data_IF_677282282408
#
_entry.id   IF_677282282408
#
_cell.length_a   1.000
_cell.length_b   1.000
_cell.length_c   1.000
_cell.angle_alpha   90.00
_cell.angle_beta   90.00
_cell.angle_gamma   90.00
#
_symmetry.space_group_name_H-M   'P 1'
#
loop_
_entity.id
_entity.type
_entity.pdbx_description
1 polymer ?
#
# COMPACT_ATOMS: atom_id res chain seq x y z
N UNK A 1 36.93 31.42 -34.77
CA UNK A 1 36.98 29.99 -34.31
C UNK A 1 35.10 29.97 -34.34
N UNK A 2 34.85 29.04 -35.78
CA UNK A 2 33.22 28.72 -35.81
C UNK A 2 32.98 27.45 -35.15
N UNK A 3 32.29 27.65 -33.90
CA UNK A 3 31.72 26.56 -33.56
C UNK A 3 30.38 25.98 -34.30
N UNK A 4 30.95 24.66 -34.64
CA UNK A 4 29.56 24.12 -35.76
C UNK A 4 28.47 23.54 -35.03
N UNK A 5 27.76 24.27 -34.81
CA UNK A 5 26.60 22.85 -34.17
C UNK A 5 25.93 22.47 -34.90
N UNK A 6 26.23 20.69 -35.42
CA UNK A 6 26.18 19.77 -35.49
C UNK A 6 24.15 19.98 -34.93
N UNK A 7 23.45 20.08 -35.81
CA UNK A 7 21.78 20.16 -35.82
C UNK A 7 22.15 18.70 -36.15
N UNK A 8 21.52 17.60 -35.02
CA UNK A 8 21.16 16.05 -35.11
C UNK A 8 19.56 16.30 -35.71
N UNK A 9 19.70 15.37 -36.75
CA UNK A 9 18.31 14.95 -37.56
C UNK A 9 18.00 13.86 -36.29
N UNK A 10 16.18 13.64 -36.57
CA UNK A 10 15.54 12.59 -35.43
C UNK A 10 15.84 10.91 -36.21
N UNK A 11 16.94 11.24 -37.18
CA UNK A 11 16.64 9.95 -37.60
C UNK A 11 17.90 8.98 -37.60
N UNK A 12 18.71 9.67 -36.83
CA UNK A 12 20.03 9.30 -37.08
C UNK A 12 20.22 8.11 -35.96
N UNK A 13 20.73 6.90 -36.26
CA UNK A 13 21.11 6.04 -35.41
C UNK A 13 22.15 6.40 -34.05
N UNK A 14 21.67 5.95 -33.01
CA UNK A 14 22.53 6.50 -31.38
C UNK A 14 23.88 6.80 -31.50
N UNK A 15 24.83 7.61 -31.69
CA UNK A 15 26.32 7.42 -31.27
C UNK A 15 26.62 6.31 -30.11
N UNK A 16 27.95 6.16 -30.47
CA UNK A 16 28.24 5.05 -29.50
C UNK A 16 27.80 5.62 -28.36
N UNK A 17 28.38 7.19 -27.70
CA UNK A 17 28.31 7.49 -26.78
C UNK A 17 27.06 8.22 -26.31
N UNK A 18 26.21 8.28 -26.92
CA UNK A 18 24.54 8.62 -26.76
C UNK A 18 24.47 6.57 -26.37
N UNK A 19 24.81 6.02 -26.72
CA UNK A 19 24.42 4.08 -26.20
C UNK A 19 25.14 4.16 -24.40
N UNK A 20 26.49 4.55 -24.96
CA UNK A 20 26.84 4.47 -23.00
C UNK A 20 26.17 5.44 -22.16
N UNK A 21 26.21 6.68 -22.82
CA UNK A 21 25.21 7.85 -21.81
C UNK A 21 23.66 6.97 -21.03
N UNK A 22 23.40 6.26 -22.27
CA UNK A 22 21.85 5.95 -21.86
C UNK A 22 22.18 4.59 -21.03
N UNK A 23 23.43 3.74 -21.52
CA UNK A 23 22.70 2.42 -20.27
C UNK A 23 23.75 2.93 -18.56
N UNK A 24 24.65 4.19 -18.90
CA UNK A 24 24.70 4.20 -17.29
C UNK A 24 23.37 5.33 -16.55
N UNK A 25 22.70 5.88 -17.25
CA UNK A 25 22.01 6.55 -17.00
C UNK A 25 20.59 5.37 -16.41
N UNK A 26 20.50 4.04 -17.41
CA UNK A 26 19.86 3.07 -16.67
C UNK A 26 20.44 2.45 -15.79
N UNK A 27 21.40 2.40 -15.60
CA UNK A 27 22.81 1.45 -14.19
C UNK A 27 22.56 2.71 -13.10
N UNK A 28 22.36 3.97 -13.26
CA UNK A 28 22.37 5.02 -12.12
C UNK A 28 20.88 5.09 -11.43
N UNK A 29 19.62 4.71 -12.18
CA UNK A 29 18.53 4.63 -12.04
C UNK A 29 18.17 3.11 -11.14
N UNK A 30 18.37 1.57 -11.84
CA UNK A 30 18.54 0.75 -10.99
C UNK A 30 19.35 0.81 -9.95
N UNK A 31 20.51 1.64 -9.33
CA UNK A 31 21.42 1.75 -8.34
C UNK A 31 20.54 2.65 -6.99
N UNK A 32 19.60 3.24 -7.50
CA UNK A 32 18.92 4.07 -7.09
C UNK A 32 17.38 3.25 -6.74
N UNK A 33 17.36 2.14 -6.98
CA UNK A 33 16.12 1.35 -6.94
C UNK A 33 15.05 1.87 -7.68
N UNK A 34 14.87 2.72 -8.26
CA UNK A 34 13.94 2.99 -9.61
C UNK A 34 13.74 2.03 -10.53
N UNK A 35 13.12 0.75 -10.28
CA UNK A 35 13.07 -0.44 -11.10
C UNK A 35 12.36 0.17 -12.17
N UNK A 36 10.77 0.74 -12.36
CA UNK A 36 9.77 1.11 -13.00
C UNK A 36 10.75 1.90 -13.86
N UNK A 37 11.26 2.65 -13.61
CA UNK A 37 12.25 4.40 -14.05
C UNK A 37 13.09 3.62 -15.13
N UNK A 38 13.85 2.84 -14.90
CA UNK A 38 14.81 1.95 -15.58
C UNK A 38 13.98 1.30 -16.57
N UNK A 39 13.05 0.55 -16.72
CA UNK A 39 12.35 -0.62 -17.69
C UNK A 39 11.93 0.38 -18.60
N UNK A 40 11.44 1.49 -18.08
CA UNK A 40 10.01 2.51 -18.87
C UNK A 40 10.84 3.17 -19.51
N UNK A 41 12.55 4.00 -19.16
CA UNK A 41 13.05 4.91 -19.64
C UNK A 41 12.99 4.74 -21.29
N UNK A 42 13.24 3.40 -22.08
CA UNK A 42 13.30 3.71 -23.52
C UNK A 42 11.88 4.12 -24.30
N UNK A 43 10.89 3.40 -23.45
CA UNK A 43 9.90 3.88 -24.19
C UNK A 43 9.07 5.42 -23.61
N UNK A 44 9.44 6.15 -22.57
CA UNK A 44 9.39 7.41 -22.62
C UNK A 44 10.66 8.23 -23.18
N UNK A 45 11.50 8.13 -23.82
CA UNK A 45 12.42 8.58 -24.26
C UNK A 45 11.91 8.66 -26.03
N UNK A 46 11.76 7.49 -26.41
CA UNK A 46 10.64 7.40 -27.86
C UNK A 46 9.75 8.32 -27.82
N UNK A 47 8.49 8.38 -26.65
CA UNK A 47 7.35 9.11 -26.87
C UNK A 47 7.50 10.44 -26.68
N UNK A 48 8.88 11.41 -26.18
CA UNK A 48 9.45 12.17 -25.55
C UNK A 48 10.18 12.92 -27.16
N UNK A 49 10.68 12.08 -27.99
CA UNK A 49 10.99 12.42 -29.18
C UNK A 49 9.65 12.51 -30.35
N UNK A 50 9.13 11.76 -29.84
CA UNK A 50 7.51 11.72 -31.02
C UNK A 50 6.94 12.53 -30.56
N UNK A 51 6.46 13.00 -29.31
CA UNK A 51 5.79 14.03 -29.48
C UNK A 51 6.27 15.29 -29.17
N UNK A 52 7.47 15.30 -28.94
CA UNK A 52 8.47 16.51 -28.86
C UNK A 52 8.02 17.24 -27.43
N UNK A 53 8.23 16.43 -26.63
CA UNK A 53 8.27 16.91 -25.15
C UNK A 53 9.07 17.64 -24.84
N UNK A 54 8.86 18.39 -24.22
CA UNK A 54 10.29 18.98 -23.17
C UNK A 54 11.10 18.23 -22.46
N UNK A 55 12.26 18.61 -22.15
CA UNK A 55 13.35 17.74 -21.35
C UNK A 55 12.33 17.15 -20.13
N UNK A 56 11.65 18.70 -19.47
CA UNK A 56 11.06 18.56 -17.76
C UNK A 56 9.88 17.68 -17.93
N UNK A 57 9.24 17.47 -19.08
CA UNK A 57 7.58 17.09 -19.24
C UNK A 57 8.07 15.51 -19.22
N UNK A 58 9.11 14.72 -20.05
CA UNK A 58 9.57 13.33 -19.67
C UNK A 58 10.42 12.72 -18.88
N UNK A 59 10.94 13.70 -18.04
CA UNK A 59 11.00 13.32 -16.51
C UNK A 59 10.49 13.54 -15.86
N UNK A 60 9.21 14.17 -15.75
CA UNK A 60 8.05 14.19 -14.84
C UNK A 60 7.51 12.78 -15.25
N UNK A 61 7.13 12.78 -16.27
CA UNK A 61 6.44 11.05 -16.72
C UNK A 61 7.49 9.98 -16.24
N UNK A 62 8.68 10.12 -16.79
CA UNK A 62 9.27 9.10 -15.98
C UNK A 62 9.17 8.73 -14.78
N UNK A 63 9.34 9.74 -13.77
CA UNK A 63 9.64 9.51 -12.32
C UNK A 63 7.58 9.38 -11.93
N UNK A 64 6.83 10.01 -12.54
CA UNK A 64 5.57 9.60 -11.92
C UNK A 64 5.22 8.17 -12.26
N UNK A 65 5.72 7.23 -13.53
CA UNK A 65 5.74 6.09 -13.08
C UNK A 65 6.26 5.21 -12.43
N UNK A 66 7.12 5.74 -12.07
CA UNK A 66 8.03 5.36 -10.72
C UNK A 66 7.29 5.37 -9.23
N UNK A 67 6.87 6.56 -8.92
CA UNK A 67 6.02 6.52 -7.78
C UNK A 67 4.96 6.15 -7.92
N UNK A 68 3.94 6.27 -9.10
CA UNK A 68 2.95 5.15 -9.18
C UNK A 68 3.07 3.72 -8.41
N UNK A 69 4.61 3.23 -9.43
CA UNK A 69 4.89 1.68 -8.82
C UNK A 69 4.86 1.81 -7.31
N UNK A 70 5.69 2.50 -7.07
CA UNK A 70 6.28 2.17 -5.22
C UNK A 70 5.23 2.44 -4.47
N UNK A 71 4.06 3.79 -4.80
CA UNK A 71 2.87 3.56 -3.86
C UNK A 71 1.86 2.33 -4.39
N UNK A 72 1.93 1.58 -5.45
CA UNK A 72 1.64 0.05 -5.54
C UNK A 72 1.64 -0.72 -4.88
N UNK A 73 3.41 -0.75 -4.87
CA UNK A 73 3.96 -2.03 -3.86
C UNK A 73 4.14 -1.61 -2.95
N UNK A 74 3.81 -0.47 -2.27
CA UNK A 74 3.71 0.09 -0.76
C UNK A 74 2.48 -0.34 -0.31
N UNK A 75 1.85 0.06 -1.26
CA UNK A 75 0.07 -0.68 -0.40
C UNK A 75 0.06 -2.19 -0.69
N UNK A 76 0.19 -2.62 -1.77
CA UNK A 76 0.36 -4.25 -1.77
C UNK A 76 1.49 -4.78 -0.56
N UNK A 77 2.25 -4.43 0.18
CA UNK A 77 2.69 -4.48 1.35
C UNK A 77 2.26 -5.04 2.45
N UNK A 78 1.71 -3.30 2.39
CA UNK A 78 1.07 -3.43 3.65
C UNK A 78 -0.25 -4.03 3.61
N UNK A 79 -1.01 -4.37 2.89
CA UNK A 79 -2.23 -5.33 2.64
C UNK A 79 -1.86 -6.51 2.91
N UNK A 80 -0.99 -7.25 2.03
CA UNK A 80 -0.50 -8.51 2.70
C UNK A 80 0.10 -8.63 3.86
N UNK A 81 0.48 -7.34 4.69
CA UNK A 81 1.01 -7.65 6.13
C UNK A 81 -0.27 -7.64 7.10
N UNK A 82 -1.11 -6.69 6.99
CA UNK A 82 -2.64 -6.48 7.47
C UNK A 82 -3.36 -7.71 7.84
N UNK A 83 -3.03 -8.92 7.07
CA UNK A 83 -3.62 -10.37 7.21
C UNK A 83 -5.58 -10.06 7.65
N UNK A 84 -5.90 -9.52 6.59
CA UNK A 84 -7.30 -9.40 6.70
C UNK A 84 -7.53 -10.52 6.21
N UNK A 85 -9.01 -10.75 6.94
CA UNK A 85 -9.73 -12.10 6.42
C UNK A 85 -10.44 -12.56 5.31
N UNK A 86 -11.29 -11.13 4.77
CA UNK A 86 -12.04 -10.99 3.71
C UNK A 86 -11.51 -9.72 3.02
N UNK A 87 -12.10 -9.40 1.67
CA UNK A 87 -11.57 -8.37 0.66
C UNK A 87 -12.55 -7.23 1.35
N UNK A 88 -13.48 -7.39 1.85
CA UNK A 88 -14.34 -6.36 2.53
C UNK A 88 -14.04 -5.14 2.55
N UNK A 89 -15.17 -3.95 2.52
CA UNK A 89 -14.46 -2.69 2.17
C UNK A 89 -16.06 -1.97 3.43
N UNK A 90 -15.78 -0.77 3.19
CA UNK A 90 -16.88 0.08 3.98
C UNK A 90 -17.97 -0.02 3.29
N UNK A 91 -17.87 0.36 1.56
CA UNK A 91 -18.75 0.72 0.56
C UNK A 91 -19.29 -0.38 0.64
N UNK A 92 -19.37 -1.84 0.90
CA UNK A 92 -19.77 -3.22 0.82
C UNK A 92 -21.31 -3.27 1.52
N UNK A 93 -21.12 -2.40 3.19
CA UNK A 93 -21.77 -2.24 4.40
C UNK A 93 -23.11 -2.06 4.03
N UNK A 94 -24.00 -2.63 4.52
CA UNK A 94 -25.13 -2.52 3.99
C UNK A 94 -25.83 -1.87 5.77
N UNK A 95 -25.95 -0.36 5.64
CA UNK A 95 -26.33 0.38 6.87
C UNK A 95 -28.00 -0.08 7.15
N UNK A 96 -28.52 0.11 5.63
CA UNK A 96 -30.03 0.00 6.01
C UNK A 96 -30.22 -1.24 7.14
N UNK A 97 -29.99 -2.55 6.92
CA UNK A 97 -30.23 -3.79 7.35
C UNK A 97 -29.31 -3.24 8.76
N UNK A 98 -28.60 -2.46 9.14
CA UNK A 98 -28.45 -2.45 10.18
C UNK A 98 -28.34 -0.97 11.15
N UNK A 99 -29.98 -0.85 11.45
CA UNK A 99 -30.28 0.64 11.48
C UNK A 99 -29.90 1.33 13.10
N UNK A 100 -29.26 0.32 14.01
CA UNK A 100 -28.58 0.68 15.49
C UNK A 100 -26.85 1.37 14.48
N UNK A 101 -26.54 0.88 13.85
CA UNK A 101 -25.06 1.75 13.12
C UNK A 101 -25.22 2.79 12.68
N UNK A 102 -24.64 4.33 13.32
CA UNK A 102 -24.22 5.38 12.78
C UNK A 102 -23.24 5.31 11.60
N UNK A 103 -23.95 5.44 10.40
CA UNK A 103 -23.23 5.52 9.16
C UNK A 103 -21.86 7.03 9.17
N UNK A 104 -22.51 8.03 9.86
CA UNK A 104 -21.69 8.66 9.84
C UNK A 104 -20.51 9.01 11.06
N UNK A 105 -20.71 8.13 12.03
CA UNK A 105 -19.50 7.88 12.79
C UNK A 105 -19.00 6.75 11.99
N UNK A 106 -18.73 5.95 11.56
CA UNK A 106 -18.23 4.68 11.06
C UNK A 106 -17.78 5.68 9.73
N UNK A 107 -17.98 6.83 8.52
CA UNK A 107 -17.45 7.48 7.82
C UNK A 107 -16.20 8.62 8.50
N UNK A 108 -16.69 8.86 9.71
CA UNK A 108 -15.44 9.75 10.41
C UNK A 108 -14.24 8.76 10.66
N UNK A 109 -14.89 7.58 11.20
CA UNK A 109 -13.70 6.67 12.29
C UNK A 109 -12.72 6.32 10.56
N UNK A 110 -13.59 5.83 9.60
CA UNK A 110 -12.96 5.86 8.10
C UNK A 110 -11.66 6.64 7.42
N UNK A 111 -11.65 8.07 8.06
CA UNK A 111 -10.70 9.21 8.04
C UNK A 111 -9.42 8.89 9.08
N UNK A 112 -9.55 7.60 9.47
CA UNK A 112 -7.80 7.44 10.70
C UNK A 112 -7.79 8.50 11.71
N UNK A 113 -8.71 9.33 11.78
CA UNK A 113 -7.78 10.61 12.81
C UNK A 113 -7.77 9.78 14.08
N UNK A 114 -8.76 8.91 14.71
CA UNK A 114 -8.63 8.36 15.80
C UNK A 114 -7.11 7.36 16.10
N UNK A 115 -6.37 7.38 14.85
CA UNK A 115 -5.01 6.84 15.30
C UNK A 115 -3.84 7.44 15.88
N UNK A 116 -4.47 9.09 15.07
CA UNK A 116 -3.27 10.00 15.25
C UNK A 116 -3.18 10.35 16.87
N UNK A 117 -4.64 10.03 17.87
CA UNK A 117 -4.72 10.51 19.53
C UNK A 117 -4.86 9.27 20.37
N UNK A 118 -4.08 8.24 19.14
CA UNK A 118 -4.04 6.42 19.70
C UNK A 118 -5.62 6.29 20.61
N UNK A 119 -6.22 6.65 19.99
CA UNK A 119 -7.90 6.28 20.34
C UNK A 119 -8.36 5.05 20.11
N UNK A 120 -8.96 3.99 20.97
CA UNK A 120 -9.26 2.73 20.86
C UNK A 120 -10.27 2.43 20.48
N UNK A 121 -11.22 1.84 19.50
CA UNK A 121 -12.46 2.05 19.38
C UNK A 121 -12.76 0.06 19.31
N UNK A 122 -13.74 0.50 20.02
CA UNK A 122 -14.17 -0.84 20.52
C UNK A 122 -15.68 -1.25 19.46
N UNK A 123 -15.88 -1.96 18.46
CA UNK A 123 -17.05 -2.64 18.07
C UNK A 123 -18.05 -3.63 19.12
N UNK A 124 -19.63 -3.29 20.00
CA UNK A 124 -20.41 -3.94 20.79
C UNK A 124 -21.21 -4.20 19.90
N UNK A 125 -21.81 -5.27 19.85
CA UNK A 125 -23.12 -5.72 19.70
C UNK A 125 -24.01 -6.90 19.38
N UNK A 126 -24.95 -7.56 19.51
CA UNK A 126 -25.32 -8.80 19.39
C UNK A 126 -24.10 -9.90 18.08
N UNK A 127 -24.27 -10.95 17.93
CA UNK A 127 -23.35 -11.63 16.53
C UNK A 127 -24.65 -11.42 15.62
N UNK A 128 -23.95 -11.42 14.00
CA UNK A 128 -24.76 -11.48 12.56
C UNK A 128 -24.71 -9.78 12.41
N UNK A 129 -24.34 -8.95 12.93
CA UNK A 129 -24.71 -7.29 12.99
C UNK A 129 -23.43 -6.91 12.31
N UNK A 130 -22.42 -7.49 11.62
CA UNK A 130 -21.39 -6.95 10.50
C UNK A 130 -19.95 -6.72 11.43
N UNK A 131 -20.02 -6.48 13.18
CA UNK A 131 -18.98 -6.30 13.57
C UNK A 131 -17.53 -6.46 12.89
N UNK A 132 -17.25 -7.71 12.29
CA UNK A 132 -15.98 -8.13 11.77
C UNK A 132 -16.15 -7.54 10.20
N UNK A 133 -17.09 -6.96 9.41
CA UNK A 133 -17.02 -6.60 8.37
C UNK A 133 -16.70 -5.24 8.12
N UNK A 134 -17.22 -4.52 9.45
CA UNK A 134 -17.11 -2.67 9.66
C UNK A 134 -15.77 -3.21 10.25
N UNK A 135 -14.67 -4.17 11.19
CA UNK A 135 -13.40 -3.84 11.43
C UNK A 135 -12.48 -3.93 10.35
N UNK A 136 -13.04 -4.89 9.79
CA UNK A 136 -12.08 -5.20 8.58
C UNK A 136 -12.12 -4.20 7.48
N UNK A 137 -13.33 -3.44 7.31
CA UNK A 137 -13.28 -2.15 6.58
C UNK A 137 -12.56 -0.82 6.91
N UNK A 138 -12.63 -0.79 8.16
CA UNK A 138 -11.61 0.02 8.88
C UNK A 138 -10.26 -0.31 8.38
N UNK A 139 -9.93 -1.70 8.98
CA UNK A 139 -8.75 -1.79 9.08
C UNK A 139 -8.26 -1.56 7.29
N UNK A 140 -8.81 -1.58 6.54
CA UNK A 140 -8.99 -1.42 5.24
C UNK A 140 -8.61 -0.31 4.33
N UNK A 141 -9.63 0.82 4.88
CA UNK A 141 -8.88 2.06 5.21
C UNK A 141 -7.74 2.75 5.55
N UNK A 142 -7.81 1.92 7.10
CA UNK A 142 -6.19 2.77 7.40
C UNK A 142 -4.72 2.05 6.83
N UNK A 143 -5.30 0.70 6.13
CA UNK A 143 -3.73 0.42 5.02
C UNK A 143 -3.67 1.29 3.95
N UNK A 144 -4.76 1.87 3.16
CA UNK A 144 -5.24 2.60 2.18
C UNK A 144 -4.81 4.10 2.43
N UNK A 145 -4.81 4.48 3.33
CA UNK A 145 -4.13 5.96 4.35
C UNK A 145 -3.01 5.57 4.54
N UNK A 146 -2.12 4.60 4.29
CA UNK A 146 -0.94 4.63 4.54
C UNK A 146 -0.28 3.98 5.98
N UNK A 147 -1.56 3.55 6.73
CA UNK A 147 -0.91 3.00 8.31
C UNK A 147 -0.64 1.67 7.95
N UNK A 148 0.33 0.78 9.00
CA UNK A 148 0.67 -0.05 9.17
C UNK A 148 -0.66 -0.79 10.10
N UNK A 149 -1.12 -1.58 9.70
CA UNK A 149 -2.54 -2.20 10.01
C UNK A 149 -2.25 -4.10 10.33
N UNK A 150 -2.43 -4.67 11.27
CA UNK A 150 -2.45 -5.90 11.40
C UNK A 150 -4.07 -6.41 12.37
N UNK A 151 -4.53 -7.50 11.37
CA UNK A 151 -5.59 -8.29 11.79
C UNK A 151 -5.51 -9.43 12.37
N UNK A 152 -5.80 -10.05 13.37
CA UNK A 152 -5.41 -11.47 13.90
C UNK A 152 -7.24 -11.26 14.92
N UNK A 153 -7.23 -12.32 15.18
CA UNK A 153 -8.09 -13.20 15.85
C UNK A 153 -8.10 -13.08 17.60
N UNK A 154 -8.48 -13.05 18.70
CA UNK A 154 -8.51 -13.17 19.99
C UNK A 154 -7.66 -14.56 20.56
N UNK A 155 -8.46 -15.61 19.23
CA UNK A 155 -7.94 -16.80 19.91
C UNK A 155 -6.28 -17.00 19.06
N UNK A 156 -6.12 -16.46 17.74
CA UNK A 156 -4.22 -16.51 17.51
C UNK A 156 -3.44 -15.86 18.19
N UNK A 157 -4.56 -14.67 19.03
CA UNK A 157 -3.09 -13.71 19.83
C UNK A 157 -2.79 -14.24 21.37
N UNK A 158 -3.91 -15.14 21.73
CA UNK A 158 -3.67 -15.92 23.08
C UNK A 158 -2.90 -16.76 22.47
N UNK A 159 -3.44 -17.91 21.39
CA UNK A 159 -2.42 -19.02 21.25
C UNK A 159 -0.75 -18.48 21.23
N UNK A 160 -0.70 -17.23 19.85
CA UNK A 160 1.31 -16.80 19.85
C UNK A 160 1.86 -16.19 21.44
N UNK A 161 0.46 -16.11 22.53
CA UNK A 161 1.52 -15.53 23.47
C UNK A 161 1.73 -16.88 24.53
N UNK A 162 0.61 -17.60 24.72
CA UNK A 162 0.68 -18.85 25.19
C UNK A 162 2.43 -19.18 24.33
N UNK A 163 2.39 -19.73 23.66
CA UNK A 163 3.20 -20.36 22.90
C UNK A 163 4.79 -19.15 23.08
N UNK A 164 5.10 -18.46 22.92
CA UNK A 164 5.90 -17.56 23.34
C UNK A 164 6.46 -17.41 25.01
N UNK A 165 5.37 -17.47 25.38
CA UNK A 165 5.53 -17.77 26.98
C UNK A 165 6.54 -19.04 27.31
N UNK A 166 6.21 -19.82 26.47
CA UNK A 166 6.22 -21.75 26.93
C UNK A 166 8.11 -21.32 26.34
N UNK A 167 8.58 -20.81 25.02
CA UNK A 167 9.17 -20.72 24.37
C UNK A 167 10.52 -19.70 24.90
N UNK A 168 10.14 -18.98 25.91
CA UNK A 168 10.89 -17.70 26.11
C UNK A 168 11.01 -16.24 24.95
N UNK A 169 10.59 -16.15 24.24
CA UNK A 169 10.17 -15.57 22.91
C UNK A 169 9.08 -14.59 23.34
N UNK A 170 8.62 -14.01 24.88
CA UNK A 170 7.86 -13.06 25.19
C UNK A 170 7.73 -12.03 24.42
N UNK A 171 9.07 -11.29 24.74
CA UNK A 171 9.50 -9.84 24.01
C UNK A 171 9.10 -9.46 22.68
N UNK A 172 9.90 -10.85 22.17
CA UNK A 172 9.63 -10.92 20.36
C UNK A 172 7.98 -10.27 20.18
N UNK A 173 7.32 -11.61 20.55
CA UNK A 173 6.08 -11.57 20.46
C UNK A 173 5.53 -10.04 20.35
N UNK A 174 5.50 -9.36 21.37
CA UNK A 174 5.09 -8.38 21.99
C UNK A 174 5.58 -7.44 21.25
N UNK A 175 6.59 -7.25 20.88
CA UNK A 175 7.22 -5.95 19.72
C UNK A 175 6.72 -6.05 18.17
N UNK A 176 6.20 -7.97 18.35
CA UNK A 176 5.39 -7.55 16.56
C UNK A 176 3.98 -7.60 16.79
N UNK A 177 3.35 -7.25 18.06
CA UNK A 177 2.28 -7.06 18.10
C UNK A 177 1.93 -5.38 18.45
N UNK A 178 2.85 -4.78 19.25
CA UNK A 178 3.17 -3.29 19.37
C UNK A 178 3.83 -2.30 18.18
N UNK A 179 3.91 -3.04 17.21
CA UNK A 179 4.52 -2.33 15.95
C UNK A 179 3.71 -1.56 14.97
N UNK A 180 2.31 -2.66 14.67
CA UNK A 180 1.12 -1.67 14.15
C UNK A 180 0.73 -0.78 14.57
N UNK A 181 0.44 0.30 13.53
CA UNK A 181 -0.10 1.34 14.07
C UNK A 181 -1.49 1.39 14.28
N UNK A 182 -2.18 0.23 13.79
CA UNK A 182 -3.65 -0.04 13.88
C UNK A 182 -3.56 -2.07 14.52
N UNK A 183 -3.87 -2.24 15.71
CA UNK A 183 -4.11 -4.14 15.67
C UNK A 183 -5.28 -3.62 15.87
N UNK A 184 -6.08 -4.59 14.71
CA UNK A 184 -7.77 -5.37 14.81
C UNK A 184 -7.24 -6.95 15.59
N UNK A 185 -8.43 -6.79 16.71
CA UNK A 185 -8.57 -7.89 17.53
C UNK A 185 -10.08 -8.76 17.13
N UNK A 186 -10.25 -10.15 16.65
CA UNK A 186 -11.86 -9.64 16.78
C UNK A 186 -11.70 -10.87 17.56
N UNK A 187 -13.15 -11.18 18.24
CA UNK A 187 -13.35 -12.09 19.33
C UNK A 187 -14.57 -13.38 18.24
N UNK A 188 -14.53 -13.50 16.82
CA UNK A 188 -15.29 -14.16 16.43
C UNK A 188 -14.47 -15.55 15.86
N UNK A 189 -14.64 -16.49 16.01
CA UNK A 189 -14.23 -17.77 15.99
C UNK A 189 -13.60 -17.92 14.14
N UNK A 190 -12.71 -18.35 14.27
CA UNK A 190 -12.40 -18.85 12.74
C UNK A 190 -13.11 -18.95 11.69
N UNK A 191 -14.54 -20.12 11.86
CA UNK A 191 -15.28 -20.86 11.27
C UNK A 191 -16.05 -19.98 10.78
N UNK A 192 -16.38 -18.92 11.32
CA UNK A 192 -17.34 -17.74 11.11
C UNK A 192 -17.28 -17.09 9.59
N UNK A 193 -16.01 -17.31 9.18
CA UNK A 193 -15.78 -16.64 7.75
C UNK A 193 -15.56 -17.39 6.74
N UNK A 194 -15.95 -19.02 6.87
CA UNK A 194 -15.89 -19.77 5.85
C UNK A 194 -16.80 -19.95 5.42
N UNK A 195 -18.06 -19.38 6.00
CA UNK A 195 -19.74 -19.28 5.72
C UNK A 195 -20.59 -18.47 4.90
N UNK A 196 -19.28 -17.37 4.69
CA UNK A 196 -19.59 -16.08 4.45
C UNK A 196 -19.70 -15.77 2.35
N UNK A 197 -19.54 -16.83 2.08
CA UNK A 197 -19.28 -16.88 0.59
C UNK A 197 -20.71 -17.18 0.01
#
# INVERSE_FOLDING_TARGET
MTTTTTELTPDDPPTLAQAATYQQLRGHLAALKMTTAAEQLPLVLDQARTEKLTLTAALERLFALEVDADTARRLAGRTRFACLPTPARLSDFDFDAAPGIDSHLIADLATCRYLESATNVLLIGPPGVGKTMLSVGLARAAVEAGYRTYFTTAADLAARCHRAAIEGRWATTMRFFAGPTLLVIDLCRPRDYADAE
#
